data_IF_755357555800
#
_entry.id   IF_755357555800
#
_cell.length_a   1.000
_cell.length_b   1.000
_cell.length_c   1.000
_cell.angle_alpha   90.00
_cell.angle_beta   90.00
_cell.angle_gamma   90.00
#
_symmetry.space_group_name_H-M   'P 1'
#
loop_
_entity.id
_entity.type
_entity.pdbx_description
1 polymer ?
#
# COMPACT_ATOMS: atom_id res chain seq x y z
N UNK A 1 -19.85 -5.41 17.08
CA UNK A 1 -19.50 -5.55 15.80
C UNK A 1 -18.29 -5.85 14.95
N UNK A 2 -18.10 -5.91 13.59
CA UNK A 2 -16.52 -5.86 12.86
C UNK A 2 -15.53 -4.72 13.30
N UNK A 3 -16.19 -3.56 13.40
CA UNK A 3 -15.29 -2.64 14.15
C UNK A 3 -14.70 -2.85 15.65
N UNK A 4 -15.70 -3.42 16.32
CA UNK A 4 -15.00 -3.95 18.03
C UNK A 4 -13.79 -4.54 17.74
N UNK A 5 -13.70 -6.25 16.67
CA UNK A 5 -12.86 -6.88 16.91
C UNK A 5 -11.70 -6.24 16.15
N UNK A 6 -11.84 -5.31 14.54
CA UNK A 6 -10.87 -4.67 14.35
C UNK A 6 -10.04 -3.36 15.63
N UNK A 7 -10.66 -2.91 16.25
CA UNK A 7 -10.38 -1.98 17.18
C UNK A 7 -9.53 -3.25 18.35
N UNK A 8 -10.38 -4.16 18.92
CA UNK A 8 -9.30 -5.15 19.90
C UNK A 8 -7.81 -5.40 18.76
N UNK A 9 -8.08 -6.01 17.84
CA UNK A 9 -6.79 -6.18 16.85
C UNK A 9 -5.92 -5.05 17.38
N UNK A 10 -5.96 -4.01 16.56
CA UNK A 10 -5.76 -2.70 16.90
C UNK A 10 -4.61 -2.44 18.35
N UNK A 11 -5.73 -2.96 19.41
CA UNK A 11 -5.37 -3.05 20.96
C UNK A 11 -4.33 -4.33 21.48
N UNK A 12 -4.23 -4.54 20.21
CA UNK A 12 -3.14 -6.11 20.47
C UNK A 12 -1.98 -5.58 19.94
N UNK A 13 -1.77 -4.38 19.30
CA UNK A 13 -0.28 -3.60 19.42
C UNK A 13 -0.50 -2.84 20.42
N UNK A 14 0.39 -3.19 21.39
CA UNK A 14 0.46 -3.08 22.97
C UNK A 14 0.16 -1.15 23.15
N UNK A 15 -0.44 -0.65 24.12
CA UNK A 15 -0.77 0.65 24.33
C UNK A 15 0.19 1.55 24.19
N UNK A 16 1.68 0.74 24.23
CA UNK A 16 2.90 1.44 23.97
C UNK A 16 3.04 1.99 22.34
N UNK A 17 2.84 1.01 21.35
CA UNK A 17 2.97 1.40 19.91
C UNK A 17 1.70 2.08 19.56
N UNK A 18 0.43 2.43 20.18
CA UNK A 18 -0.58 3.18 19.34
C UNK A 18 -0.04 4.67 20.39
N UNK A 19 0.66 5.08 21.20
CA UNK A 19 1.19 5.90 22.01
C UNK A 19 1.85 6.75 20.89
N UNK A 20 2.87 5.64 20.60
CA UNK A 20 4.07 6.27 19.88
C UNK A 20 4.00 7.03 18.22
N UNK A 21 2.75 5.72 17.85
CA UNK A 21 2.43 5.32 16.25
C UNK A 21 2.16 7.09 15.60
N UNK A 22 1.45 7.93 16.24
CA UNK A 22 1.37 9.30 15.80
C UNK A 22 2.86 9.89 15.76
N UNK A 23 3.86 9.78 16.93
CA UNK A 23 5.04 10.55 17.01
C UNK A 23 6.08 9.88 15.71
N UNK A 24 5.89 8.62 15.68
CA UNK A 24 6.71 8.07 14.76
C UNK A 24 6.17 8.58 13.31
N UNK A 25 4.65 8.72 12.76
CA UNK A 25 4.70 8.78 11.68
C UNK A 25 4.82 10.51 11.52
N UNK A 26 4.70 10.95 12.25
CA UNK A 26 5.44 12.24 12.13
C UNK A 26 7.17 12.89 12.25
N UNK A 27 7.41 11.78 12.76
CA UNK A 27 9.05 11.79 12.12
C UNK A 27 9.39 10.92 11.38
N UNK A 28 8.51 10.34 10.58
CA UNK A 28 8.83 10.04 9.25
C UNK A 28 8.21 10.78 8.24
N UNK A 29 7.48 11.63 8.78
CA UNK A 29 6.89 12.58 7.79
C UNK A 29 8.09 13.68 7.55
N UNK A 30 8.52 13.87 8.70
CA UNK A 30 9.58 15.08 9.05
C UNK A 30 10.98 14.79 8.33
N UNK A 31 11.18 13.22 8.37
CA UNK A 31 12.46 12.80 7.43
C UNK A 31 12.51 12.15 6.19
N UNK A 32 11.03 12.61 5.71
CA UNK A 32 11.03 12.39 3.94
C UNK A 32 11.18 13.42 3.64
N UNK A 33 10.14 14.56 4.17
CA UNK A 33 10.35 16.15 3.60
C UNK A 33 11.68 16.47 4.00
N UNK A 34 12.97 15.89 5.20
CA UNK A 34 13.99 16.91 4.89
C UNK A 34 15.08 16.22 4.54
N UNK A 35 14.66 14.89 3.17
CA UNK A 35 15.63 14.26 2.50
C UNK A 35 15.26 13.80 1.56
N UNK A 36 14.16 13.74 1.46
CA UNK A 36 13.57 13.93 0.04
C UNK A 36 11.83 14.27 -0.26
N UNK A 37 11.77 14.50 -1.31
CA UNK A 37 9.43 14.48 -1.32
C UNK A 37 9.28 13.27 -1.95
N UNK A 38 7.78 13.10 -1.78
CA UNK A 38 7.28 12.05 -2.88
C UNK A 38 7.31 12.12 -4.29
N UNK A 39 7.56 12.96 -5.04
CA UNK A 39 7.81 13.40 -6.33
C UNK A 39 9.27 12.59 -6.19
N UNK A 40 10.28 12.93 -5.54
CA UNK A 40 11.47 12.31 -6.00
C UNK A 40 11.29 10.55 -6.04
N UNK A 41 10.69 10.08 -4.68
CA UNK A 41 10.38 8.43 -4.52
C UNK A 41 9.69 8.29 -5.64
N UNK A 42 8.98 8.95 -6.42
CA UNK A 42 8.13 8.63 -7.61
C UNK A 42 9.05 8.28 -8.62
N UNK A 43 9.99 9.02 -8.77
CA UNK A 43 10.90 9.24 -10.14
C UNK A 43 11.44 7.82 -9.67
N UNK A 44 12.59 7.67 -8.53
CA UNK A 44 13.18 6.12 -8.79
C UNK A 44 12.08 5.13 -8.63
N UNK A 45 11.04 4.93 -8.45
CA UNK A 45 10.27 3.65 -8.53
C UNK A 45 9.71 3.53 -10.24
N UNK A 46 9.53 4.72 -10.67
CA UNK A 46 9.48 4.63 -12.01
C UNK A 46 10.99 3.92 -12.75
N UNK A 47 12.00 5.12 -12.39
CA UNK A 47 13.28 4.24 -12.81
C UNK A 47 13.56 2.41 -12.83
N UNK A 48 13.24 2.12 -11.29
CA UNK A 48 13.80 0.69 -11.16
C UNK A 48 12.17 -0.36 -12.14
N UNK A 49 11.31 0.47 -12.32
CA UNK A 49 10.28 -0.06 -13.13
C UNK A 49 10.55 -0.01 -14.74
N UNK A 50 11.71 0.82 -15.39
CA UNK A 50 11.94 1.41 -16.36
C UNK A 50 13.60 -0.05 -16.46
N UNK A 51 13.92 -0.23 -15.38
CA UNK A 51 15.01 -1.17 -15.22
C UNK A 51 14.72 -2.85 -14.88
N UNK A 52 13.17 -2.93 -15.00
CA UNK A 52 12.82 -4.00 -15.17
C UNK A 52 12.73 -4.75 -13.37
N UNK A 53 12.10 -3.87 -12.66
CA UNK A 53 11.78 -4.55 -11.35
C UNK A 53 10.45 -4.57 -11.60
N UNK A 54 9.78 -5.73 -10.97
CA UNK A 54 8.43 -6.19 -10.70
C UNK A 54 7.77 -6.23 -10.23
N UNK A 55 6.78 -5.22 -10.84
CA UNK A 55 5.01 -4.29 -10.14
C UNK A 55 4.38 -6.01 -9.62
N UNK A 56 4.44 -7.09 -9.54
CA UNK A 56 3.76 -8.42 -9.03
C UNK A 56 4.50 -8.99 -8.05
N UNK A 57 6.09 -8.69 -7.27
CA UNK A 57 6.86 -9.06 -6.54
C UNK A 57 6.21 -9.72 -4.99
N UNK A 58 5.86 -10.52 -4.76
CA UNK A 58 5.55 -10.62 -3.25
C UNK A 58 6.35 -10.65 -2.05
N UNK A 59 6.00 -9.97 -0.89
CA UNK A 59 6.79 -9.81 -0.06
C UNK A 59 6.18 -11.08 0.66
N UNK A 60 7.28 -11.68 1.29
CA UNK A 60 7.18 -13.04 2.19
C UNK A 60 5.88 -12.65 3.59
N UNK A 61 6.89 -11.51 3.91
CA UNK A 61 6.89 -11.14 5.51
C UNK A 61 6.71 -9.96 5.67
N UNK A 62 5.92 -8.94 6.57
CA UNK A 62 4.96 -9.60 7.23
C UNK A 62 3.45 -9.63 6.64
N UNK A 63 3.36 -9.13 5.53
CA UNK A 63 2.08 -9.40 4.74
C UNK A 63 2.58 -10.69 3.68
N UNK A 64 2.20 -11.26 3.78
CA UNK A 64 2.73 -12.48 2.45
C UNK A 64 1.78 -12.49 1.54
N UNK A 65 2.71 -12.44 0.15
CA UNK A 65 1.39 -11.99 -1.27
C UNK A 65 1.66 -10.55 -0.70
N UNK A 66 1.70 -9.53 -0.48
CA UNK A 66 1.80 -7.97 -0.59
C UNK A 66 2.77 -7.50 -1.76
N UNK A 67 2.43 -6.71 -2.99
CA UNK A 67 3.04 -6.42 -4.06
C UNK A 67 3.06 -5.42 -4.06
N UNK A 68 4.31 -4.85 -4.44
CA UNK A 68 4.65 -2.90 -4.67
C UNK A 68 3.16 -2.65 -5.61
N UNK A 69 2.60 -3.12 -6.72
CA UNK A 69 1.25 -2.87 -6.72
C UNK A 69 -0.24 -2.19 -5.80
N UNK A 70 -0.01 -3.31 -5.19
CA UNK A 70 -0.87 -3.04 -3.64
C UNK A 70 -0.35 -1.64 -2.94
N UNK A 71 0.75 -1.86 -2.74
CA UNK A 71 1.31 -0.49 -1.85
C UNK A 71 1.04 0.52 -2.60
N UNK A 72 1.21 1.06 -4.19
CA UNK A 72 0.42 1.79 -4.76
C UNK A 72 -1.03 2.25 -4.74
N UNK A 73 -1.70 1.27 -4.44
CA UNK A 73 -3.17 1.43 -4.17
C UNK A 73 -3.54 1.83 -2.69
N UNK A 74 -2.69 1.14 -2.09
CA UNK A 74 -2.71 1.25 -0.33
C UNK A 74 -2.48 3.23 0.00
N UNK A 75 -1.36 3.75 -0.86
CA UNK A 75 -1.24 5.20 -0.59
C UNK A 75 -1.56 5.99 -1.69
N UNK A 76 -2.08 5.78 -2.69
CA UNK A 76 -3.46 6.19 -3.17
C UNK A 76 -2.38 7.31 -4.46
N UNK A 77 -1.66 6.83 -5.22
CA UNK A 77 -0.46 6.51 -6.05
C UNK A 77 -0.71 6.69 -7.31
N UNK A 78 -1.60 7.35 -8.01
CA UNK A 78 -2.58 6.72 -9.39
C UNK A 78 -1.58 6.94 -10.30
N UNK A 79 -0.45 7.96 -10.78
CA UNK A 79 0.23 7.99 -12.03
C UNK A 79 1.47 7.10 -11.43
N UNK A 80 2.06 6.23 -10.37
CA UNK A 80 2.94 5.17 -10.00
C UNK A 80 2.09 3.40 -10.50
N UNK A 81 1.17 3.77 -9.89
CA UNK A 81 -0.52 2.49 -10.73
C UNK A 81 -0.25 2.33 -11.77
N UNK A 82 -0.98 3.03 -12.77
CA UNK A 82 -1.34 3.07 -13.81
C UNK A 82 0.79 3.04 -14.65
N UNK A 83 1.63 3.50 -14.42
CA UNK A 83 3.10 2.82 -14.57
C UNK A 83 3.00 1.66 -14.34
N UNK A 84 3.25 0.84 -13.58
CA UNK A 84 3.01 -0.50 -12.71
C UNK A 84 2.10 -1.28 -13.89
N UNK A 85 0.58 -0.52 -13.62
CA UNK A 85 0.18 -1.87 -14.85
C UNK A 85 0.59 -1.72 -16.54
N UNK A 86 1.35 -0.86 -17.34
CA UNK A 86 1.94 -0.90 -18.37
C UNK A 86 3.13 -1.17 -18.30
N UNK A 87 3.55 -1.86 -17.15
CA UNK A 87 4.78 -2.93 -17.03
C UNK A 87 4.04 -4.43 -16.68
N UNK A 88 2.96 -4.85 -16.95
CA UNK A 88 2.39 -5.34 -16.29
C UNK A 88 1.95 -6.39 -15.12
N UNK A 89 1.85 -5.07 -14.59
CA UNK A 89 0.86 -5.40 -13.19
C UNK A 89 -0.32 -5.72 -13.20
N UNK A 90 -0.17 -7.18 -12.50
CA UNK A 90 -1.35 -7.92 -12.25
C UNK A 90 -2.35 -7.59 -11.13
N UNK A 91 -3.55 -7.19 -11.37
CA UNK A 91 -5.21 -6.90 -10.18
C UNK A 91 -5.07 -7.38 -9.96
N UNK A 92 -5.38 -9.11 -10.16
CA UNK A 92 -5.62 -9.94 -9.29
C UNK A 92 -4.77 -10.86 -8.53
N UNK A 93 -4.01 -10.52 -8.16
CA UNK A 93 -3.39 -10.20 -7.15
C UNK A 93 -3.51 -10.19 -5.88
N UNK A 94 -3.97 -11.22 -4.46
CA UNK A 94 -4.24 -10.98 -4.06
C UNK A 94 -2.86 -11.41 -2.50
N UNK A 95 -2.84 -10.35 -0.86
CA UNK A 95 -2.31 -11.05 -0.13
C UNK A 95 -3.07 -11.60 0.95
N UNK A 96 -2.85 -12.72 1.95
CA UNK A 96 -3.20 -13.11 2.80
C UNK A 96 -2.93 -12.34 4.36
N UNK A 97 -4.44 -11.82 4.50
CA UNK A 97 -4.43 -10.88 5.71
C UNK A 97 -4.09 -11.20 7.39
N UNK A 98 -2.77 -10.79 7.66
CA UNK A 98 -2.30 -11.26 8.81
C UNK A 98 -2.67 -12.29 9.99
N UNK A 99 -4.20 -11.20 10.04
CA UNK A 99 -5.24 -12.18 11.40
C UNK A 99 -6.10 -12.89 10.94
N UNK A 100 -6.79 -12.66 9.64
CA UNK A 100 -8.28 -13.20 9.17
C UNK A 100 -8.02 -14.03 8.44
N UNK A 101 -6.33 -14.32 7.99
CA UNK A 101 -6.54 -15.48 6.76
C UNK A 101 -6.90 -15.49 5.11
N UNK A 102 -7.83 -14.73 5.28
CA UNK A 102 -8.42 -14.33 4.35
C UNK A 102 -7.59 -13.28 2.81
N UNK A 103 -7.89 -13.65 1.84
CA UNK A 103 -7.45 -13.05 0.49
C UNK A 103 -7.95 -11.42 0.62
N UNK A 104 -6.95 -10.35 0.25
CA UNK A 104 -7.67 -9.47 0.51
C UNK A 104 -6.64 -9.04 -1.19
N UNK A 105 -7.91 -8.39 -2.14
CA UNK A 105 -7.73 -8.01 -3.54
C UNK A 105 -7.28 -6.16 -3.74
N UNK A 106 -6.46 -5.67 -4.79
CA UNK A 106 -6.50 -4.50 -4.98
C UNK A 106 -7.35 -3.31 -4.64
N UNK A 107 -8.87 -4.00 -5.32
CA UNK A 107 -10.29 -3.05 -5.25
C UNK A 107 -10.33 -2.61 -3.91
N UNK A 108 -10.29 -4.10 -2.99
CA UNK A 108 -10.82 -3.83 -1.96
C UNK A 108 -9.79 -3.22 -0.84
N UNK A 109 -8.50 -3.20 -0.57
CA UNK A 109 -6.96 -2.14 -0.73
C UNK A 109 -7.72 -0.46 -0.81
N UNK A 110 -7.53 -0.50 -1.92
CA UNK A 110 -8.35 1.15 -2.37
C UNK A 110 -8.92 1.49 -2.16
N UNK A 111 -10.10 0.88 -1.58
CA UNK A 111 -11.58 1.18 -1.46
C UNK A 111 -11.12 1.81 0.70
N UNK A 112 -10.97 0.91 0.79
CA UNK A 112 -10.25 0.69 2.10
C UNK A 112 -9.70 2.01 3.00
N UNK A 113 -8.88 2.50 2.12
CA UNK A 113 -7.29 3.25 2.16
C UNK A 113 -8.35 4.71 1.99
N UNK A 114 -9.21 4.79 0.57
CA UNK A 114 -9.95 5.68 0.06
C UNK A 114 -9.08 6.46 -0.77
N UNK A 115 -8.37 5.60 -1.59
CA UNK A 115 -7.23 5.88 -2.72
C UNK A 115 -8.11 6.14 -4.11
N UNK A 116 -8.81 7.70 -4.05
CA UNK A 116 -9.47 7.99 -4.73
C UNK A 116 -8.94 8.14 -6.13
N UNK A 117 -8.00 8.28 -6.26
CA UNK A 117 -7.15 8.40 -7.99
C UNK A 117 -6.69 6.80 -8.52
N UNK A 118 -6.48 5.77 -7.39
CA UNK A 118 -6.44 4.87 -7.89
C UNK A 118 -7.82 4.11 -7.98
N UNK A 119 -9.19 4.57 -7.24
CA UNK A 119 -10.36 3.85 -7.68
C UNK A 119 -10.66 4.55 -8.75
N UNK A 120 -10.44 6.01 -9.03
CA UNK A 120 -10.66 6.15 -10.35
C UNK A 120 -9.85 5.91 -11.89
N UNK A 121 -8.92 5.25 -11.63
CA UNK A 121 -7.46 4.36 -12.36
C UNK A 121 -8.66 2.92 -12.81
N UNK A 122 -8.94 2.02 -11.75
CA UNK A 122 -9.47 1.14 -11.92
C UNK A 122 -10.70 1.15 -12.34
N UNK A 123 -11.80 2.11 -12.51
CA UNK A 123 -12.86 2.53 -12.93
C UNK A 123 -12.77 3.04 -14.78
N UNK A 124 -11.62 3.16 -14.82
CA UNK A 124 -11.17 3.42 -16.48
C UNK A 124 -10.79 2.13 -17.23
N UNK A 125 -10.66 1.32 -16.66
CA UNK A 125 -10.16 0.52 -16.84
C UNK A 125 -11.23 -1.43 -17.07
N UNK A 126 -12.61 -0.65 -17.12
CA UNK A 126 -13.45 -1.34 -17.31
C UNK A 126 -14.44 -1.50 -18.06
#
# INVERSE_FOLDING_TARGET
SMNEHFRANMRLLDDSYNEVRPIIYDAMGLRIQAYTSIDELRKIALLLLEHGANPNEPVESPMSGYTPLMLAAEIDEPELFKAMLEKGGDLNQTYTHPYQGRQVGIEEIAYFFKSNGVLETLAQLQ
#
